data_IF_838990944462
#
_entry.id   IF_838990944462
#
_cell.length_a   1.000
_cell.length_b   1.000
_cell.length_c   1.000
_cell.angle_alpha   90.00
_cell.angle_beta   90.00
_cell.angle_gamma   90.00
#
_symmetry.space_group_name_H-M   'P 1'
#
loop_
_entity.id
_entity.type
_entity.pdbx_description
1 polymer ?
#
# COMPACT_ATOMS: atom_id res chain seq x y z
N UNK A 1 20.11 -0.74 21.45
CA UNK A 1 18.87 -1.88 21.94
C UNK A 1 17.86 -1.75 21.70
N UNK A 2 17.28 -2.71 20.22
CA UNK A 2 16.66 -2.70 19.09
C UNK A 2 15.45 -3.13 20.14
N UNK A 3 14.13 -1.90 20.56
CA UNK A 3 13.19 -3.13 20.61
C UNK A 3 12.37 -3.76 20.08
N UNK A 4 12.26 -5.80 20.07
CA UNK A 4 11.61 -6.17 19.47
C UNK A 4 10.09 -6.11 18.99
N UNK A 5 9.89 -5.90 18.10
CA UNK A 5 8.56 -4.87 18.03
C UNK A 5 7.63 -6.20 18.13
N UNK A 6 6.81 -6.04 19.04
CA UNK A 6 5.94 -6.67 19.33
C UNK A 6 4.75 -6.41 18.21
N UNK A 7 4.62 -7.80 17.48
CA UNK A 7 3.28 -7.44 16.31
C UNK A 7 2.33 -6.62 16.75
N UNK A 8 2.29 -6.40 15.28
CA UNK A 8 0.49 -5.46 15.21
C UNK A 8 -0.87 -6.23 15.73
N UNK A 9 -0.62 -7.77 16.06
CA UNK A 9 -1.50 -8.51 16.22
C UNK A 9 -2.06 -9.00 15.17
N UNK A 10 -3.25 -9.93 15.09
CA UNK A 10 -4.07 -10.43 14.14
C UNK A 10 -5.47 -9.79 13.36
N UNK A 11 -5.66 -9.14 14.76
CA UNK A 11 -6.88 -8.08 13.66
C UNK A 11 -6.80 -7.14 12.94
N UNK A 12 -5.31 -6.93 12.80
CA UNK A 12 -5.24 -5.90 11.86
C UNK A 12 -4.76 -6.49 10.38
N UNK A 13 -6.27 -6.41 9.50
CA UNK A 13 -6.17 -7.15 8.54
C UNK A 13 -6.18 -6.30 7.20
N UNK A 14 -6.44 -4.62 7.05
CA UNK A 14 -5.59 -4.03 5.80
C UNK A 14 -5.13 -2.90 6.41
N UNK A 15 -3.77 -2.03 5.29
CA UNK A 15 -3.21 -0.84 5.79
C UNK A 15 -3.32 -0.29 4.04
N UNK A 16 -3.66 0.50 4.07
CA UNK A 16 -4.08 1.63 3.14
C UNK A 16 -3.07 2.63 2.94
N UNK A 17 -2.06 2.82 2.43
CA UNK A 17 -1.19 4.34 2.49
C UNK A 17 -1.42 5.07 1.21
N UNK A 18 -1.16 6.42 1.14
CA UNK A 18 -1.33 7.36 -0.26
C UNK A 18 -1.30 8.31 0.23
N UNK A 19 -0.83 9.57 -0.98
CA UNK A 19 -1.02 10.77 -0.52
C UNK A 19 0.26 11.10 -0.76
N UNK A 20 1.45 10.24 -1.16
CA UNK A 20 2.68 10.62 -1.29
C UNK A 20 3.59 9.54 -2.07
N UNK A 21 4.42 9.86 -2.61
CA UNK A 21 5.23 8.27 -3.26
C UNK A 21 5.36 6.94 -1.93
N UNK A 22 4.80 5.90 -1.94
CA UNK A 22 4.35 4.88 -0.95
C UNK A 22 5.71 4.04 -0.95
N UNK A 23 6.76 3.62 -0.42
CA UNK A 23 7.79 3.29 -0.12
C UNK A 23 7.96 1.90 -0.50
N UNK A 24 8.52 1.37 -1.41
CA UNK A 24 8.83 -0.27 -2.02
C UNK A 24 9.07 -0.71 -0.73
N UNK A 25 9.53 -0.33 0.65
CA UNK A 25 10.08 -1.67 1.79
C UNK A 25 8.88 -1.18 2.74
N UNK A 26 7.79 -0.92 2.20
CA UNK A 26 6.88 -0.71 3.38
C UNK A 26 5.91 -2.39 3.76
N UNK A 27 5.92 -2.78 2.67
CA UNK A 27 4.64 -3.86 2.75
C UNK A 27 5.74 -5.27 3.46
N UNK A 28 7.02 -4.96 2.89
CA UNK A 28 7.82 -6.27 3.87
C UNK A 28 7.90 -6.00 5.29
N UNK A 29 7.65 -4.26 5.92
CA UNK A 29 7.97 -4.03 7.16
C UNK A 29 6.86 -4.10 7.41
N UNK A 30 5.47 -4.62 6.93
CA UNK A 30 4.18 -4.75 7.13
C UNK A 30 4.38 -6.59 7.68
N UNK A 31 4.77 -6.93 6.62
CA UNK A 31 4.71 -8.74 6.89
C UNK A 31 5.34 -9.20 8.08
N UNK A 32 6.35 -7.89 8.44
CA UNK A 32 6.62 -8.65 9.53
C UNK A 32 6.45 -8.43 11.03
N UNK A 33 5.13 -7.06 10.79
CA UNK A 33 4.26 -7.04 11.95
C UNK A 33 2.83 -7.66 12.41
N UNK A 34 2.89 -7.73 10.85
CA UNK A 34 1.73 -8.61 10.54
C UNK A 34 1.17 -9.69 9.41
N UNK A 35 1.85 -10.55 9.96
CA UNK A 35 2.36 -11.07 8.17
C UNK A 35 0.47 -11.48 7.44
N UNK A 36 -0.48 -11.68 7.95
CA UNK A 36 -1.76 -11.48 7.34
C UNK A 36 -2.69 -10.24 7.04
N UNK A 37 -1.77 -9.04 7.41
CA UNK A 37 -2.23 -8.01 6.79
C UNK A 37 -2.03 -7.86 5.15
N UNK A 38 -3.01 -6.97 4.77
CA UNK A 38 -3.12 -6.70 3.27
C UNK A 38 -2.49 -5.41 3.46
N UNK A 39 -1.88 -5.27 1.99
CA UNK A 39 -1.10 -4.15 1.94
C UNK A 39 -1.94 -3.36 0.38
N UNK A 40 -2.14 -1.99 0.34
CA UNK A 40 -2.29 -1.43 -0.96
C UNK A 40 -1.87 0.03 -0.57
N UNK A 41 -1.01 0.73 -2.20
CA UNK A 41 -0.85 1.88 -2.24
C UNK A 41 -1.91 2.47 -3.22
N UNK A 42 -2.64 3.65 -2.50
CA UNK A 42 -3.28 4.49 -3.11
C UNK A 42 -2.86 5.74 -3.82
N UNK A 43 -3.56 6.48 -4.56
CA UNK A 43 -3.44 7.09 -5.67
C UNK A 43 -4.55 7.88 -5.97
N UNK A 44 -5.09 9.43 -6.15
CA UNK A 44 -5.61 9.97 -6.67
C UNK A 44 -5.41 11.82 -6.21
N UNK A 45 -6.64 12.66 -6.02
CA UNK A 45 -6.64 13.87 -6.05
C UNK A 45 -7.76 14.29 -5.10
N UNK A 46 -7.32 15.44 -4.52
CA UNK A 46 -9.02 15.28 -3.64
C UNK A 46 -10.24 16.01 -4.83
N UNK A 47 -9.86 16.66 -5.26
CA UNK A 47 -10.89 17.14 -6.36
C UNK A 47 -11.45 15.86 -7.12
N UNK A 48 -11.09 14.32 -6.90
CA UNK A 48 -11.41 13.52 -7.25
C UNK A 48 -11.99 12.53 -6.37
N UNK A 49 -12.31 12.90 -5.56
CA UNK A 49 -12.29 11.97 -4.12
C UNK A 49 -11.65 11.46 -3.54
N UNK A 50 -10.44 11.81 -3.11
CA UNK A 50 -9.43 11.78 -2.63
C UNK A 50 -8.51 10.32 -3.05
N UNK A 51 -9.58 9.24 -3.80
CA UNK A 51 -8.36 7.90 -4.22
C UNK A 51 -9.42 7.76 -5.25
N UNK A 52 -8.38 7.74 -6.55
CA UNK A 52 -8.74 7.38 -7.40
C UNK A 52 -8.65 5.81 -8.08
N UNK A 53 -6.87 5.38 -7.40
CA UNK A 53 -6.92 4.26 -8.18
C UNK A 53 -5.78 3.40 -6.74
N UNK A 54 -6.22 2.10 -7.29
CA UNK A 54 -5.17 1.70 -6.15
C UNK A 54 -4.44 0.13 -6.61
N UNK A 55 -2.76 -0.15 -6.02
CA UNK A 55 -2.40 -1.08 -6.26
C UNK A 55 -1.98 -1.91 -4.74
N UNK A 56 -2.73 -3.16 -5.12
CA UNK A 56 -2.36 -4.42 -4.33
C UNK A 56 -1.01 -4.93 -4.16
N UNK A 57 -0.48 -4.60 -3.17
CA UNK A 57 0.67 -5.72 -3.48
C UNK A 57 1.07 -7.23 -2.57
N UNK A 58 0.91 -7.85 -3.76
CA UNK A 58 0.93 -9.22 -3.43
C UNK A 58 1.93 -9.77 -3.20
N UNK A 59 2.81 -10.73 -2.58
CA UNK A 59 3.79 -11.20 -3.06
C UNK A 59 5.19 -9.79 -2.68
N UNK A 60 6.46 -10.47 -3.82
CA UNK A 60 7.52 -10.15 -3.27
C UNK A 60 7.56 -8.55 -4.30
N UNK A 61 8.24 -7.15 -3.92
CA UNK A 61 7.99 -6.21 -4.39
C UNK A 61 9.07 -6.70 -5.30
N UNK A 62 8.63 -5.99 -7.10
CA UNK A 62 9.99 -5.55 -7.99
C UNK A 62 10.64 -4.79 -7.55
N UNK A 63 11.80 -5.44 -8.03
CA UNK A 63 13.49 -4.38 -7.96
C UNK A 63 13.54 -3.59 -8.51
N UNK A 64 12.90 -3.23 -9.85
CA UNK A 64 12.47 -1.80 -10.99
C UNK A 64 11.73 -0.93 -10.38
N UNK A 65 10.37 -0.97 -9.13
CA UNK A 65 9.97 -0.23 -8.30
C UNK A 65 10.55 0.72 -7.51
N UNK A 66 10.46 2.17 -8.03
CA UNK A 66 11.24 2.81 -6.96
C UNK A 66 10.23 3.60 -5.74
N UNK A 67 9.13 3.10 -6.28
CA UNK A 67 7.38 3.44 -5.03
C UNK A 67 6.12 2.12 -5.97
N UNK A 68 5.54 2.34 -5.35
CA UNK A 68 4.66 1.39 -5.24
C UNK A 68 3.41 1.85 -6.41
N UNK A 69 3.08 1.25 -7.24
CA UNK A 69 2.73 2.05 -8.68
C UNK A 69 1.17 2.72 -8.11
N UNK A 70 0.73 2.98 -9.01
CA UNK A 70 -0.86 3.30 -8.85
C UNK A 70 -1.56 2.47 -9.35
N UNK A 71 -0.93 1.52 -10.14
CA UNK A 71 -1.99 0.15 -10.61
C UNK A 71 -3.36 0.63 -11.07
N UNK A 72 -4.69 0.24 -10.91
CA UNK A 72 -5.68 0.51 -11.50
C UNK A 72 -6.83 1.33 -11.05
N UNK A 73 -7.56 1.70 -11.86
CA UNK A 73 -8.69 2.71 -11.09
C UNK A 73 -9.82 1.90 -10.28
N UNK A 74 -10.51 2.86 -9.22
CA UNK A 74 -11.12 2.24 -8.53
C UNK A 74 -12.54 1.88 -9.46
N UNK A 75 -13.64 1.06 -9.00
CA UNK A 75 -14.44 1.03 -9.07
C UNK A 75 -15.30 2.41 -9.79
N UNK A 76 -16.03 2.80 -10.11
CA UNK A 76 -16.90 3.67 -11.12
C UNK A 76 -15.66 4.70 -11.46
N UNK A 77 -14.45 4.84 -11.23
CA UNK A 77 -13.03 5.64 -11.83
C UNK A 77 -12.85 5.60 -12.93
N UNK A 78 -12.36 6.60 -13.72
CA UNK A 78 -11.72 6.60 -15.23
C UNK A 78 -10.75 6.93 -14.99
N UNK A 79 -9.53 6.52 -15.35
CA UNK A 79 -8.28 7.66 -15.75
C UNK A 79 -7.96 7.01 -17.08
N UNK A 80 -6.80 7.84 -17.56
CA UNK A 80 -6.39 8.50 -18.91
C UNK A 80 -4.69 8.72 -18.77
N UNK A 81 -3.95 8.16 -19.81
CA UNK A 81 -2.83 8.50 -20.28
C UNK A 81 -2.74 9.71 -20.99
#
# INVERSE_FOLDING_TARGET
>A
AGGEAQGLGASLRVVILGGDWVGVDLPERLRRLAPGCRFAGLGGTTEAAIHSTVCEVTGDVPAHWKAVPYGVPLGNVRCRV
#
